data_IF_835219365889
#
_entry.id   IF_835219365889
#
_cell.length_a   1.000
_cell.length_b   1.000
_cell.length_c   1.000
_cell.angle_alpha   90.00
_cell.angle_beta   90.00
_cell.angle_gamma   90.00
#
_symmetry.space_group_name_H-M   'P 1'
#
loop_
_entity.id
_entity.type
_entity.pdbx_description
1 polymer ?
#
# COMPACT_ATOMS: atom_id res chain seq x y z
N UNK A 1 -3.48 -14.42 -15.11
CA UNK A 1 -2.73 -14.71 -13.90
C UNK A 1 -3.35 -15.30 -12.98
N UNK A 2 -2.12 -16.54 -12.51
CA UNK A 2 -2.47 -17.55 -11.60
C UNK A 2 -2.58 -16.72 -10.50
N UNK A 3 -2.52 -17.03 -8.97
CA UNK A 3 -2.65 -16.71 -7.88
C UNK A 3 -0.91 -17.24 -7.45
N UNK A 4 -0.71 -17.82 -7.59
CA UNK A 4 0.85 -18.14 -7.63
C UNK A 4 1.94 -17.22 -8.47
N UNK A 5 1.53 -16.98 -9.23
CA UNK A 5 2.44 -15.63 -10.09
C UNK A 5 2.40 -14.40 -9.79
N UNK A 6 1.94 -14.38 -8.10
CA UNK A 6 2.07 -13.08 -7.89
C UNK A 6 2.34 -12.97 -6.45
N UNK A 7 3.26 -14.40 -5.90
CA UNK A 7 3.99 -14.36 -4.99
C UNK A 7 5.08 -13.52 -4.79
N UNK A 8 5.11 -12.78 -3.48
CA UNK A 8 6.00 -11.74 -3.25
C UNK A 8 7.24 -12.52 -3.35
N UNK A 9 8.49 -12.17 -4.06
CA UNK A 9 9.45 -12.73 -4.08
C UNK A 9 10.45 -13.20 -2.96
N UNK A 10 10.24 -12.09 -1.96
CA UNK A 10 11.18 -12.00 -0.96
C UNK A 10 10.18 -12.07 0.39
N UNK A 11 8.63 -12.61 1.03
CA UNK A 11 7.51 -12.39 1.51
C UNK A 11 7.17 -13.62 1.43
N UNK A 12 6.02 -14.40 2.57
CA UNK A 12 5.62 -15.18 2.71
C UNK A 12 4.54 -14.23 3.53
N UNK A 13 3.35 -14.53 2.38
CA UNK A 13 2.41 -13.45 3.31
C UNK A 13 0.81 -13.56 2.73
N UNK A 14 -0.30 -13.37 3.99
CA UNK A 14 -2.05 -13.89 3.09
C UNK A 14 -1.92 -13.60 1.93
N UNK A 15 -3.28 -13.82 1.52
CA UNK A 15 -3.47 -13.90 -0.16
C UNK A 15 -3.91 -12.55 -0.25
N UNK A 16 -4.64 -11.89 0.56
CA UNK A 16 -5.01 -10.32 0.38
C UNK A 16 -3.62 -9.35 0.13
N UNK A 17 -3.14 -9.41 1.05
CA UNK A 17 -1.59 -8.29 1.40
C UNK A 17 -0.52 -8.88 -0.25
N UNK A 18 -0.95 -10.23 -0.66
CA UNK A 18 0.14 -10.82 -1.67
C UNK A 18 -0.86 -10.06 -2.99
N UNK A 19 -1.82 -9.69 -3.40
CA UNK A 19 -2.92 -8.97 -4.08
C UNK A 19 -2.13 -7.34 -4.15
N UNK A 20 -2.34 -6.75 -3.02
CA UNK A 20 -2.10 -5.63 -3.00
C UNK A 20 -0.81 -5.37 -3.28
N UNK A 21 0.57 -6.09 -2.98
CA UNK A 21 1.37 -6.16 -3.38
C UNK A 21 1.77 -6.01 -4.85
N UNK A 22 0.79 -7.28 -5.19
CA UNK A 22 0.89 -7.16 -6.90
C UNK A 22 0.45 -6.35 -7.53
N UNK A 23 -0.35 -5.58 -7.09
CA UNK A 23 -1.11 -4.30 -7.79
C UNK A 23 -0.59 -2.84 -7.01
N UNK A 24 0.14 -3.25 -6.24
CA UNK A 24 1.07 -1.70 -6.00
C UNK A 24 0.31 -1.18 -4.62
N UNK A 25 -1.01 -1.69 -4.55
CA UNK A 25 -1.80 -1.34 -3.83
C UNK A 25 -1.48 -0.75 -2.24
N UNK A 26 -0.38 -1.78 -1.75
CA UNK A 26 -0.08 -1.86 -0.43
C UNK A 26 0.87 -0.45 -0.41
N UNK A 27 1.52 -0.20 -1.20
CA UNK A 27 2.21 0.74 -1.32
C UNK A 27 1.70 1.85 -1.33
N UNK A 28 0.45 2.53 -2.11
CA UNK A 28 -0.58 3.19 -2.10
C UNK A 28 -0.88 3.32 -1.03
N UNK A 29 -1.18 2.62 0.08
CA UNK A 29 -1.70 2.58 1.48
C UNK A 29 -1.08 2.96 2.14
N UNK A 30 0.42 2.72 1.94
CA UNK A 30 1.60 3.29 3.04
C UNK A 30 2.10 4.85 2.68
N UNK A 31 1.58 5.23 1.27
CA UNK A 31 1.38 6.63 1.40
C UNK A 31 0.42 7.38 1.60
N UNK A 32 -0.76 6.87 1.76
CA UNK A 32 -1.95 7.56 2.70
C UNK A 32 -1.67 7.48 4.06
N UNK A 33 -0.75 6.33 4.81
CA UNK A 33 -0.31 6.39 5.87
C UNK A 33 0.25 7.01 6.22
N UNK A 34 1.20 7.72 5.76
CA UNK A 34 2.62 7.99 5.73
C UNK A 34 2.31 9.74 6.20
N UNK A 35 1.20 10.26 5.04
CA UNK A 35 0.76 11.42 5.47
C UNK A 35 0.07 11.99 6.33
N UNK A 36 -0.48 10.87 7.18
CA UNK A 36 -1.26 10.65 8.66
C UNK A 36 -0.58 10.52 9.92
N UNK A 37 0.51 9.45 9.48
CA UNK A 37 1.64 9.50 10.42
C UNK A 37 2.95 10.50 10.82
N UNK A 38 2.95 11.46 9.67
CA UNK A 38 3.98 12.36 9.58
C UNK A 38 3.41 13.59 9.49
N UNK A 39 2.17 13.86 8.74
CA UNK A 39 1.78 15.00 8.30
C UNK A 39 2.72 16.03 6.72
N UNK A 40 2.83 14.72 6.41
CA UNK A 40 3.67 14.79 5.16
C UNK A 40 2.44 15.20 4.00
N UNK A 41 2.54 16.54 3.03
CA UNK A 41 1.81 16.41 1.75
C UNK A 41 1.75 15.54 0.94
N UNK A 42 0.97 14.69 -0.11
CA UNK A 42 1.13 14.12 -1.39
C UNK A 42 2.35 14.15 -2.29
N UNK A 43 2.77 15.21 -2.05
CA UNK A 43 3.98 16.03 -3.22
C UNK A 43 4.89 16.04 -2.36
N UNK A 44 5.32 15.14 -1.27
CA UNK A 44 6.24 15.22 0.14
C UNK A 44 6.91 13.77 0.33
N UNK A 45 6.02 12.95 -0.20
CA UNK A 45 5.86 11.41 -0.40
C UNK A 45 6.70 11.07 -2.05
N UNK A 46 7.21 10.02 -2.14
CA UNK A 46 7.51 9.62 -2.93
C UNK A 46 7.92 8.01 -2.63
N UNK A 47 7.20 7.25 -3.77
CA UNK A 47 7.39 5.67 -3.76
C UNK A 47 8.97 5.44 -4.92
N UNK A 48 9.82 4.44 -3.86
CA UNK A 48 10.76 4.32 -5.04
C UNK A 48 10.81 2.33 -5.16
N UNK A 49 11.11 1.91 -6.53
CA UNK A 49 11.28 0.08 -6.13
C UNK A 49 12.54 -0.25 -6.05
N UNK A 50 12.59 -1.18 -4.83
CA UNK A 50 13.80 -1.71 -4.67
C UNK A 50 13.78 -3.53 -4.35
N UNK A 51 14.23 -4.10 -5.65
CA UNK A 51 13.88 -5.21 -5.74
C UNK A 51 14.95 -6.02 -4.31
N UNK A 52 15.98 -5.77 -4.03
CA UNK A 52 16.32 -6.21 -2.52
C UNK A 52 15.18 -6.48 -1.60
N UNK A 53 14.83 -5.49 -1.38
CA UNK A 53 14.28 -5.02 -0.24
C UNK A 53 14.85 -4.88 1.19
N UNK A 54 15.89 -4.60 0.95
CA UNK A 54 16.92 -3.98 2.02
C UNK A 54 16.93 -2.64 2.67
N UNK A 55 16.23 -1.78 1.50
CA UNK A 55 16.00 -0.33 2.41
C UNK A 55 14.43 -0.53 2.44
N UNK A 56 14.17 -0.08 3.73
CA UNK A 56 12.38 -0.04 3.55
C UNK A 56 11.75 1.20 3.87
N UNK A 57 12.64 2.53 4.10
CA UNK A 57 12.48 3.36 4.37
C UNK A 57 13.16 4.47 3.66
N UNK A 58 12.94 5.91 3.45
CA UNK A 58 14.11 6.45 3.79
C UNK A 58 13.72 8.33 3.77
N UNK A 59 14.15 8.57 4.57
CA UNK A 59 14.06 10.19 4.24
C UNK A 59 15.30 11.57 3.62
N UNK A 60 14.15 12.25 2.65
CA UNK A 60 15.45 13.36 2.63
C UNK A 60 15.59 14.32 3.22
N UNK A 61 16.48 15.01 3.54
CA UNK A 61 16.58 16.81 4.25
C UNK A 61 16.36 17.60 3.28
N UNK A 62 16.42 18.72 3.64
CA UNK A 62 16.39 19.59 2.95
C UNK A 62 17.77 20.00 2.42
N UNK A 63 18.52 19.39 2.86
CA UNK A 63 20.47 19.72 2.41
C UNK A 63 20.94 18.42 1.37
N UNK A 64 19.52 18.09 0.96
CA UNK A 64 19.66 16.88 -0.17
C UNK A 64 20.59 15.48 0.65
N UNK A 65 20.52 15.59 2.37
CA UNK A 65 20.59 13.96 2.62
C UNK A 65 20.13 12.95 2.72
N UNK A 66 20.57 11.37 2.94
CA UNK A 66 19.48 11.13 2.78
C UNK A 66 19.77 10.04 4.06
N UNK A 67 18.30 9.86 5.15
CA UNK A 67 18.88 8.52 5.78
C UNK A 67 17.67 7.66 5.38
N UNK A 68 17.85 6.04 5.53
CA UNK A 68 17.38 5.31 5.51
C UNK A 68 17.70 4.11 6.23
N UNK A 69 16.22 3.54 6.49
CA UNK A 69 16.00 2.59 7.57
C UNK A 69 16.48 1.15 6.42
N UNK A 70 17.47 0.19 7.38
CA UNK A 70 17.79 -1.04 6.34
C UNK A 70 17.44 -1.85 7.41
N UNK A 71 17.59 -3.01 6.73
CA UNK A 71 17.88 -4.73 7.23
C UNK A 71 17.24 -5.82 6.80
N UNK A 72 17.53 -7.12 7.03
CA UNK A 72 16.50 -7.87 6.33
C UNK A 72 15.41 -7.68 6.46
N UNK A 73 14.53 -8.28 5.35
CA UNK A 73 12.93 -8.12 5.01
C UNK A 73 12.49 -9.56 5.81
N UNK A 74 12.46 -9.06 7.28
CA UNK A 74 11.94 -9.88 8.28
C UNK A 74 10.94 -8.92 9.15
N UNK A 75 9.07 -9.28 9.57
CA UNK A 75 8.61 -8.23 10.01
C UNK A 75 9.00 -8.68 11.96
N UNK A 76 9.65 -9.16 12.21
CA UNK A 76 10.52 -8.99 13.41
C UNK A 76 10.86 -8.08 13.89
N UNK A 77 11.85 -7.63 13.51
CA UNK A 77 12.31 -6.51 13.26
C UNK A 77 11.41 -5.09 13.57
N UNK A 78 10.69 -4.74 12.96
CA UNK A 78 9.57 -3.56 13.26
C UNK A 78 8.80 -3.62 14.60
N UNK A 79 8.99 -5.07 14.37
CA UNK A 79 7.59 -5.27 15.82
C UNK A 79 8.20 -5.90 17.26
N UNK A 80 9.66 -6.10 17.05
CA UNK A 80 10.57 -6.11 18.02
C UNK A 80 10.83 -4.71 18.73
N UNK A 81 11.09 -4.03 17.71
CA UNK A 81 11.50 -2.48 18.02
C UNK A 81 10.04 -1.60 18.62
N UNK A 82 8.78 -1.88 17.88
CA UNK A 82 7.46 -0.90 18.61
C UNK A 82 7.33 -1.77 19.65
N UNK A 83 7.35 -2.81 20.39
CA UNK A 83 7.54 -3.33 21.75
C UNK A 83 8.47 -3.19 22.73
N UNK A 84 9.46 -2.23 21.99
CA UNK A 84 10.98 -2.48 23.11
C UNK A 84 10.82 -0.47 23.32
N UNK A 85 10.27 0.14 22.03
CA UNK A 85 10.79 1.55 22.07
C UNK A 85 10.70 2.33 23.53
N UNK A 86 11.99 3.29 23.20
CA UNK A 86 13.03 3.83 22.25
C UNK A 86 14.36 2.70 22.22
N UNK A 87 14.17 1.75 22.45
CA UNK A 87 15.60 0.47 23.10
C UNK A 87 15.44 -0.30 21.82
N UNK A 88 16.90 -0.77 21.41
CA UNK A 88 16.83 -1.89 20.31
C UNK A 88 17.08 -2.80 21.30
N UNK A 89 16.51 -4.14 21.48
CA UNK A 89 16.72 -5.07 21.90
C UNK A 89 17.82 -6.27 20.94
N UNK A 90 18.23 -7.23 21.68
CA UNK A 90 18.94 -7.84 20.85
C UNK A 90 18.30 -9.10 19.93
N UNK A 91 18.76 -8.56 18.82
CA UNK A 91 18.18 -9.88 17.83
C UNK A 91 18.71 -11.69 17.70
N UNK A 92 17.83 -12.30 17.47
CA UNK A 92 17.91 -13.81 17.18
C UNK A 92 18.12 -14.09 15.63
N UNK A 93 17.53 -13.49 15.20
CA UNK A 93 17.74 -13.85 13.82
C UNK A 93 18.62 -13.22 12.86
N UNK A 94 18.89 -13.55 11.63
CA UNK A 94 20.31 -12.91 10.63
C UNK A 94 20.30 -11.58 10.62
N UNK A 95 21.62 -11.18 10.40
CA UNK A 95 22.11 -9.77 10.32
C UNK A 95 22.32 -9.15 9.11
N UNK A 96 22.04 -8.15 9.22
CA UNK A 96 22.33 -7.07 7.68
C UNK A 96 23.78 -7.22 7.42
N UNK A 97 24.48 -8.38 6.37
CA UNK A 97 25.45 -8.06 5.83
C UNK A 97 25.64 -7.75 4.69
N UNK A 98 26.38 -6.19 4.38
CA UNK A 98 26.04 -5.10 3.25
C UNK A 98 27.44 -5.70 2.71
N UNK A 99 28.37 -6.38 2.98
CA UNK A 99 29.18 -7.32 1.94
C UNK A 99 28.80 -8.41 1.25
N UNK A 100 27.91 -9.11 2.01
CA UNK A 100 27.16 -10.27 0.57
C UNK A 100 26.22 -9.48 -0.07
N UNK A 101 25.29 -8.72 0.43
CA UNK A 101 24.76 -7.94 -0.26
C UNK A 101 24.67 -6.86 -1.58
N UNK A 102 26.15 -6.65 -1.81
CA UNK A 102 27.21 -5.91 -2.80
C UNK A 102 26.59 -4.84 -3.21
N UNK A 103 25.35 -4.74 -3.77
CA UNK A 103 24.46 -3.98 -4.56
C UNK A 103 23.02 -3.99 -4.50
N UNK A 104 22.70 -2.51 -4.11
CA UNK A 104 21.37 -1.74 -4.13
C UNK A 104 20.77 -1.17 -5.57
N UNK A 105 20.27 -1.78 -6.50
CA UNK A 105 19.47 -1.31 -7.31
C UNK A 105 17.92 -0.20 -7.01
N UNK A 106 17.81 0.30 -7.42
CA UNK A 106 16.33 1.29 -7.62
C UNK A 106 15.76 1.53 -8.79
N UNK A 107 14.68 1.65 -9.20
CA UNK A 107 13.86 1.63 -9.92
C UNK A 107 12.49 2.73 -10.11
N UNK A 108 12.08 3.34 -11.04
CA UNK A 108 11.36 4.28 -10.72
C UNK A 108 9.71 3.77 -10.70
N UNK A 109 8.53 4.18 -10.10
CA UNK A 109 7.20 3.65 -10.39
C UNK A 109 7.00 3.86 -11.34
N UNK A 110 6.16 2.68 -12.06
CA UNK A 110 5.69 2.71 -13.21
C UNK A 110 3.97 3.00 -12.93
N UNK A 111 3.35 3.70 -13.18
CA UNK A 111 1.86 4.17 -13.04
C UNK A 111 1.18 3.40 -13.88
N UNK A 112 1.65 2.74 -15.69
CA UNK A 112 0.61 2.65 -16.60
C UNK A 112 0.25 1.01 -16.08
N UNK A 113 1.40 0.71 -15.83
CA UNK A 113 1.35 -0.92 -14.78
C UNK A 113 0.71 -1.19 -13.37
N UNK A 114 1.12 0.09 -12.84
CA UNK A 114 0.46 -0.07 -11.32
C UNK A 114 -0.05 1.56 -11.41
N UNK A 115 -1.44 1.06 -11.92
CA UNK A 115 -2.56 2.35 -11.53
C UNK A 115 -2.74 2.61 -10.60
N UNK A 116 -2.86 1.68 -9.67
CA UNK A 116 -3.17 1.55 -7.94
C UNK A 116 -2.31 2.81 -7.10
N UNK A 117 -1.23 2.73 -7.82
CA UNK A 117 -0.62 3.93 -7.61
C UNK A 117 -0.56 5.13 -7.57
N UNK A 118 -1.70 5.59 -8.59
CA UNK A 118 -1.70 7.15 -9.27
C UNK A 118 -3.22 7.19 -8.23
N UNK A 119 -3.82 5.89 -8.14
CA UNK A 119 -5.33 6.10 -7.58
C UNK A 119 -5.09 6.77 -6.15
N UNK A 120 -4.24 5.81 -5.36
CA UNK A 120 -3.63 6.27 -4.00
C UNK A 120 -3.73 7.81 -3.71
N UNK A 121 -2.98 8.30 -4.51
CA UNK A 121 -2.33 9.89 -4.69
C UNK A 121 -3.20 10.76 -4.55
N UNK A 122 -4.26 10.26 -5.93
CA UNK A 122 -5.51 11.25 -5.98
C UNK A 122 -6.26 11.15 -5.40
N UNK A 123 -6.67 10.25 -4.82
CA UNK A 123 -7.77 10.02 -3.31
C UNK A 123 -6.92 10.76 -2.38
N UNK A 124 -5.72 10.66 -1.91
CA UNK A 124 -5.06 11.53 -0.84
C UNK A 124 -5.41 12.90 -1.18
N UNK A 125 -4.83 13.37 -2.29
CA UNK A 125 -5.54 14.80 -2.75
C UNK A 125 -6.96 15.18 -2.83
N UNK A 126 -7.57 14.47 -3.07
CA UNK A 126 -8.91 14.53 -3.26
C UNK A 126 -9.22 15.07 -1.38
N UNK A 127 -8.55 14.00 -0.37
CA UNK A 127 -9.24 14.12 0.76
C UNK A 127 -9.96 13.68 1.02
N UNK A 128 -11.01 14.08 2.60
CA UNK A 128 -12.23 13.59 2.64
C UNK A 128 -12.22 12.30 3.06
N UNK A 129 -13.94 11.62 2.25
CA UNK A 129 -14.11 10.29 2.23
C UNK A 129 -13.37 9.72 1.40
N UNK A 130 -12.52 9.95 0.04
CA UNK A 130 -12.19 9.44 -0.87
C UNK A 130 -11.05 8.34 -0.73
N UNK A 131 -9.98 8.64 0.50
CA UNK A 131 -9.44 7.49 0.94
C UNK A 131 -10.09 6.28 1.61
N UNK A 132 -11.31 6.29 2.09
CA UNK A 132 -11.80 5.66 2.78
C UNK A 132 -12.71 4.38 1.19
N UNK A 133 -12.95 5.33 0.84
CA UNK A 133 -13.92 4.61 -0.75
C UNK A 133 -12.94 3.95 -1.20
N UNK A 134 -11.86 4.22 -1.60
CA UNK A 134 -10.56 3.58 -2.43
C UNK A 134 -10.43 2.61 -1.49
N UNK A 135 -10.09 2.53 -0.25
CA UNK A 135 -9.46 1.20 0.44
C UNK A 135 -10.73 0.37 0.76
N UNK A 136 -12.22 0.34 0.92
CA UNK A 136 -12.94 -0.44 0.91
C UNK A 136 -13.16 -0.66 -0.47
N UNK A 137 -12.95 -0.19 -1.69
CA UNK A 137 -13.04 -0.30 -3.01
C UNK A 137 -11.80 -1.85 -3.41
N UNK A 138 -10.80 -1.15 -2.90
CA UNK A 138 -9.82 -2.20 -3.01
C UNK A 138 -10.15 -3.21 -2.73
N UNK A 139 -10.23 -3.31 -1.43
CA UNK A 139 -10.47 -4.44 -0.76
C UNK A 139 -11.74 -5.81 -0.80
N UNK A 140 -13.16 -5.21 -1.58
CA UNK A 140 -14.04 -5.87 -2.18
C UNK A 140 -13.47 -6.48 -3.10
N UNK A 141 -12.65 -5.90 -4.26
CA UNK A 141 -12.25 -5.89 -5.43
C UNK A 141 -11.20 -7.10 -5.47
N UNK A 142 -10.56 -7.39 -4.78
CA UNK A 142 -9.16 -7.91 -4.13
C UNK A 142 -9.99 -9.07 -3.89
N UNK A 143 -10.84 -9.04 -2.46
CA UNK A 143 -12.00 -10.51 -2.65
C UNK A 143 -12.38 -10.91 -3.64
N UNK A 144 -12.84 -10.39 -4.45
CA UNK A 144 -13.91 -10.83 -5.56
C UNK A 144 -12.50 -11.40 -6.79
N UNK A 145 -11.58 -11.31 -6.78
CA UNK A 145 -10.13 -11.23 -7.66
C UNK A 145 -9.99 -12.83 -6.64
N UNK A 146 -10.05 -13.04 -5.57
CA UNK A 146 -9.21 -14.04 -4.77
C UNK A 146 -10.48 -15.49 -5.20
N UNK A 147 -11.61 -15.03 -5.24
CA UNK A 147 -12.98 -16.16 -5.23
C UNK A 147 -13.22 -16.50 -6.98
N UNK A 148 -12.20 -15.68 -7.78
CA UNK A 148 -12.52 -15.52 -9.40
C UNK A 148 -13.45 -15.24 -9.95
N UNK A 149 -14.36 -14.41 -9.13
CA UNK A 149 -15.36 -13.50 -10.07
C UNK A 149 -14.27 -12.68 -11.44
N UNK A 150 -13.81 -11.90 -10.88
CA UNK A 150 -13.14 -10.59 -12.14
C UNK A 150 -11.71 -10.98 -11.96
N UNK A 151 -11.38 -10.31 -12.90
CA UNK A 151 -9.43 -10.30 -13.50
C UNK A 151 -9.15 -9.23 -12.77
N UNK A 152 -7.52 -9.42 -12.86
CA UNK A 152 -6.81 -8.60 -12.30
C UNK A 152 -6.37 -7.21 -12.35
N UNK A 153 -7.05 -7.32 -13.45
CA UNK A 153 -6.89 -5.79 -14.14
C UNK A 153 -8.47 -4.97 -14.07
N UNK A 154 -9.39 -5.78 -13.34
CA UNK A 154 -10.37 -4.99 -13.08
C UNK A 154 -10.70 -4.29 -11.58
N UNK A 155 -9.32 -4.69 -10.61
CA UNK A 155 -8.74 -4.41 -9.62
C UNK A 155 -8.76 -2.46 -9.39
N UNK A 156 -8.03 -2.58 -10.38
CA UNK A 156 -8.03 -0.48 -10.20
C UNK A 156 -9.00 0.09 -11.13
N UNK A 157 -9.83 -0.77 -12.02
CA UNK A 157 -11.04 -0.18 -12.94
C UNK A 157 -12.26 0.46 -11.78
N UNK A 158 -12.01 -1.01 -10.81
CA UNK A 158 -13.27 -1.37 -9.48
C UNK A 158 -13.03 0.37 -8.77
N UNK A 159 -12.03 0.27 -8.06
CA UNK A 159 -11.60 0.99 -7.08
C UNK A 159 -11.91 2.75 -7.44
N UNK A 160 -11.28 2.67 -8.94
CA UNK A 160 -11.32 4.47 -9.42
C UNK A 160 -13.31 4.27 -9.78
N UNK A 161 -13.94 3.50 -10.13
CA UNK A 161 -15.64 3.40 -10.77
C UNK A 161 -16.03 3.92 -8.94
N UNK A 162 -15.72 3.10 -8.14
CA UNK A 162 -15.69 3.64 -6.74
C UNK A 162 -15.34 4.67 -5.91
N UNK A 163 -14.35 5.13 -6.21
CA UNK A 163 -14.22 6.52 -5.90
C UNK A 163 -14.74 7.96 -6.57
N UNK A 164 -14.92 7.41 -7.90
CA UNK A 164 -15.83 8.25 -8.60
C UNK A 164 -17.39 8.86 -8.60
N UNK A 165 -17.87 7.86 -8.15
CA UNK A 165 -19.28 7.86 -7.81
C UNK A 165 -19.42 8.00 -6.45
N UNK A 166 -18.60 7.73 -5.74
CA UNK A 166 -19.35 8.21 -4.09
C UNK A 166 -19.60 9.73 -3.98
N UNK A 167 -20.51 9.80 -2.93
CA UNK A 167 -20.86 10.84 -2.23
C UNK A 167 -19.83 11.69 -1.24
N UNK A 168 -19.36 12.51 -1.77
CA UNK A 168 -17.73 13.09 -1.30
C UNK A 168 -18.22 13.85 0.27
N UNK A 169 -17.56 13.22 1.19
CA UNK A 169 -17.42 14.51 2.22
C UNK A 169 -16.39 15.08 2.76
N UNK A 170 -16.08 15.96 3.04
CA UNK A 170 -14.80 16.41 3.77
C UNK A 170 -14.60 15.95 5.21
N UNK A 171 -15.24 16.57 6.22
CA UNK A 171 -14.80 15.82 7.56
C UNK A 171 -15.98 14.97 7.63
N UNK A 172 -15.79 13.67 7.49
CA UNK A 172 -17.02 12.81 7.88
C UNK A 172 -16.33 12.14 9.56
N UNK A 173 -17.99 11.84 9.91
CA UNK A 173 -18.21 11.09 11.40
C UNK A 173 -18.08 9.79 11.23
N UNK A 174 -18.12 9.17 12.05
CA UNK A 174 -17.77 7.56 12.23
C UNK A 174 -19.58 7.27 11.47
N UNK A 175 -20.89 7.42 11.89
CA UNK A 175 -21.82 7.12 11.17
C UNK A 175 -22.03 7.20 9.63
N UNK A 176 -21.45 8.47 8.55
CA UNK A 176 -21.02 8.69 7.61
C UNK A 176 -19.88 7.82 6.58
N UNK A 177 -18.47 7.39 7.84
CA UNK A 177 -17.72 6.27 6.96
C UNK A 177 -18.54 4.86 7.11
N UNK A 178 -19.13 4.44 8.02
CA UNK A 178 -19.99 3.50 8.14
C UNK A 178 -21.13 3.05 7.01
N UNK A 179 -21.92 4.37 6.62
CA UNK A 179 -22.62 4.07 5.51
C UNK A 179 -21.78 4.50 4.07
N UNK A 180 -20.97 4.82 4.16
CA UNK A 180 -19.25 4.56 3.17
C UNK A 180 -19.52 3.23 2.52
N UNK A 181 -19.00 2.85 4.26
CA UNK A 181 -18.58 1.21 4.01
C UNK A 181 -19.35 0.38 2.82
N UNK A 182 -20.93 0.15 3.64
CA UNK A 182 -22.12 -0.65 3.19
C UNK A 182 -22.25 -0.09 1.43
N UNK A 183 -22.40 0.79 1.27
CA UNK A 183 -22.42 1.73 -0.11
C UNK A 183 -21.23 0.93 -0.96
N UNK A 184 -19.81 1.36 -0.82
CA UNK A 184 -18.78 1.05 -1.63
C UNK A 184 -18.88 -0.08 -2.12
N UNK A 185 -19.05 -1.28 -0.66
CA UNK A 185 -18.84 -2.54 -0.88
C UNK A 185 -20.32 -2.98 -1.80
N UNK A 186 -21.12 -2.71 -1.73
CA UNK A 186 -22.98 -2.75 -2.56
C UNK A 186 -22.53 -2.44 -3.61
N UNK A 187 -21.54 -1.18 -4.01
CA UNK A 187 -21.50 -0.41 -5.75
C UNK A 187 -20.34 -1.73 -6.05
N UNK A 188 -19.43 -1.99 -5.69
CA UNK A 188 -18.70 -2.94 -6.12
C UNK A 188 -18.86 -4.58 -6.93
N UNK A 189 -19.53 -4.99 -6.03
CA UNK A 189 -20.74 -6.25 -6.27
C UNK A 189 -21.49 -5.94 -6.91
N UNK A 190 -22.31 -4.89 -7.25
CA UNK A 190 -23.17 -4.57 -8.57
C UNK A 190 -22.30 -4.44 -9.89
N UNK A 191 -20.97 -4.04 -9.69
CA UNK A 191 -20.91 -3.72 -10.70
C UNK A 191 -20.18 -4.65 -11.03
N UNK A 192 -19.51 -5.98 -10.24
CA UNK A 192 -19.40 -7.10 -10.52
C UNK A 192 -20.40 -8.48 -11.33
N UNK A 193 -21.31 -8.25 -11.00
CA UNK A 193 -22.68 -9.17 -11.37
C UNK A 193 -22.86 -8.23 -12.91
N UNK A 194 -22.59 -7.38 -12.97
CA UNK A 194 -22.85 -6.13 -14.49
C UNK A 194 -22.28 -7.11 -15.82
#
# INVERSE_FOLDING_TARGET
MCIRDMNHPNWDMGNKITIDSATMMNKGLEVIEAHWLFNFSADQIDIVIHPQSIIHSMVEFKDSSVKAQMGVPDMKVPIQYALTYPHHAAATWDELDLVQVGQLTFEEKDLDRFPCIGLAYEALRSGGTTTAALNIANDNAVYNFLEDRIKFTDIPRLIEETCAAHDWIEHPNLEELLKLELWAAEFVRNAVEA
#
